data_IF_633260440154
#
_entry.id   IF_633260440154
#
_cell.length_a   1.000
_cell.length_b   1.000
_cell.length_c   1.000
_cell.angle_alpha   90.00
_cell.angle_beta   90.00
_cell.angle_gamma   90.00
#
_symmetry.space_group_name_H-M   'P 1'
#
loop_
_entity.id
_entity.type
_entity.pdbx_description
1 polymer ?
#
# COMPACT_ATOMS: atom_id res chain seq x y z
N UNK A 7 4.49 7.56 13.05
CA UNK A 7 5.16 6.87 11.95
C UNK A 7 6.66 7.13 11.99
N UNK A 8 7.38 6.29 12.73
CA UNK A 8 8.82 6.44 12.87
C UNK A 8 9.54 6.09 11.58
N UNK A 9 8.98 5.15 10.82
CA UNK A 9 9.55 4.80 9.53
C UNK A 9 8.50 4.87 8.43
N UNK A 10 8.84 5.56 7.34
CA UNK A 10 7.90 5.77 6.24
C UNK A 10 7.93 4.62 5.24
N UNK A 11 8.77 3.63 5.49
CA UNK A 11 8.87 2.48 4.60
C UNK A 11 9.12 1.19 5.35
N UNK A 12 8.44 0.12 4.92
CA UNK A 12 8.68 -1.20 5.52
C UNK A 12 8.84 -2.26 4.44
N UNK A 13 9.71 -3.25 4.68
CA UNK A 13 9.91 -4.33 3.72
C UNK A 13 8.58 -4.98 3.38
N UNK A 14 8.41 -5.39 2.13
CA UNK A 14 7.11 -5.83 1.63
C UNK A 14 6.57 -7.07 2.35
N UNK A 15 7.45 -7.79 3.04
CA UNK A 15 7.03 -8.95 3.82
C UNK A 15 6.25 -8.54 5.06
N UNK A 16 6.73 -7.49 5.73
CA UNK A 16 6.04 -6.94 6.89
C UNK A 16 4.70 -6.35 6.47
N UNK A 17 4.69 -5.66 5.33
CA UNK A 17 3.47 -5.12 4.76
C UNK A 17 2.50 -6.25 4.45
N UNK A 18 3.04 -7.38 4.01
CA UNK A 18 2.25 -8.57 3.76
C UNK A 18 1.63 -9.07 5.05
N UNK A 19 2.42 -9.07 6.12
CA UNK A 19 1.92 -9.48 7.43
C UNK A 19 0.79 -8.57 7.91
N UNK A 20 0.89 -7.29 7.56
CA UNK A 20 -0.09 -6.30 8.01
C UNK A 20 -1.46 -6.46 7.34
N UNK A 21 -1.46 -6.78 6.05
CA UNK A 21 -2.71 -6.90 5.31
C UNK A 21 -3.22 -8.34 5.25
N UNK A 22 -2.49 -9.25 5.89
CA UNK A 22 -2.91 -10.63 5.99
C UNK A 22 -2.73 -11.43 4.72
N UNK A 23 -1.95 -10.88 3.79
CA UNK A 23 -1.66 -11.57 2.54
C UNK A 23 -0.34 -12.32 2.64
N UNK A 24 -0.13 -13.28 1.75
CA UNK A 24 1.13 -14.00 1.69
C UNK A 24 2.19 -13.13 1.03
N UNK A 25 3.44 -13.54 1.17
CA UNK A 25 4.56 -12.79 0.59
C UNK A 25 4.50 -12.82 -0.93
N UNK A 26 4.24 -14.01 -1.48
CA UNK A 26 4.16 -14.18 -2.92
C UNK A 26 3.07 -13.34 -3.53
N UNK A 27 1.92 -13.28 -2.86
CA UNK A 27 0.80 -12.47 -3.31
C UNK A 27 1.20 -11.00 -3.44
N UNK A 28 1.90 -10.50 -2.43
CA UNK A 28 2.32 -9.10 -2.41
C UNK A 28 3.38 -8.81 -3.48
N UNK A 29 4.30 -9.75 -3.67
CA UNK A 29 5.31 -9.58 -4.71
C UNK A 29 4.64 -9.56 -6.08
N UNK A 30 3.60 -10.37 -6.24
CA UNK A 30 2.79 -10.36 -7.46
C UNK A 30 2.08 -9.02 -7.63
N UNK A 31 1.61 -8.45 -6.52
CA UNK A 31 0.99 -7.13 -6.55
C UNK A 31 1.99 -6.09 -7.03
N UNK A 32 3.23 -6.19 -6.56
CA UNK A 32 4.29 -5.27 -6.96
C UNK A 32 4.60 -5.41 -8.45
N UNK A 33 4.68 -6.65 -8.92
CA UNK A 33 5.01 -6.90 -10.32
C UNK A 33 3.91 -6.42 -11.25
N UNK A 34 2.66 -6.56 -10.82
CA UNK A 34 1.53 -6.05 -11.59
C UNK A 34 1.43 -4.53 -11.51
N UNK A 35 2.11 -3.95 -10.52
CA UNK A 35 2.18 -2.51 -10.36
C UNK A 35 1.04 -1.93 -9.55
N UNK A 36 0.81 -2.50 -8.37
CA UNK A 36 -0.31 -2.08 -7.53
C UNK A 36 0.10 -1.29 -6.29
N UNK A 37 1.40 -1.22 -6.02
CA UNK A 37 1.87 -0.65 -4.76
C UNK A 37 2.99 0.37 -4.91
N UNK A 38 2.95 1.43 -4.08
CA UNK A 38 4.03 2.42 -4.04
C UNK A 38 5.29 1.78 -3.47
N UNK A 39 6.35 1.74 -4.26
CA UNK A 39 7.50 0.91 -3.94
C UNK A 39 8.84 1.63 -4.10
N UNK A 40 9.76 1.35 -3.18
CA UNK A 40 11.14 1.78 -3.30
C UNK A 40 12.02 0.54 -3.34
N UNK A 41 13.06 0.58 -4.16
CA UNK A 41 13.95 -0.56 -4.30
C UNK A 41 15.30 -0.31 -3.64
N UNK A 42 15.62 -1.15 -2.66
CA UNK A 42 16.94 -1.13 -2.04
C UNK A 42 17.83 -2.17 -2.70
N UNK A 43 18.87 -1.71 -3.39
CA UNK A 43 19.71 -2.58 -4.20
C UNK A 43 21.16 -2.12 -4.21
N UNK A 44 22.06 -3.09 -4.13
CA UNK A 44 23.47 -2.81 -4.13
C UNK A 44 23.77 -1.86 -5.25
N UNK A 45 24.63 -0.82 -4.90
CA UNK A 45 24.92 0.09 -6.00
C UNK A 45 25.60 -0.66 -7.14
N UNK A 46 26.45 -1.62 -6.81
CA UNK A 46 27.18 -2.31 -7.86
C UNK A 46 26.35 -3.42 -8.51
N UNK A 47 25.23 -3.03 -9.09
CA UNK A 47 24.53 -3.86 -10.06
C UNK A 47 23.46 -3.08 -10.79
N UNK A 48 23.00 -3.60 -11.93
CA UNK A 48 21.99 -2.88 -12.68
C UNK A 48 20.81 -3.76 -13.09
N UNK A 49 19.98 -4.13 -12.13
CA UNK A 49 18.84 -4.98 -12.45
C UNK A 49 19.32 -6.20 -13.20
N UNK A 52 16.49 -6.91 -9.30
CA UNK A 52 16.35 -5.95 -8.21
C UNK A 52 16.76 -6.54 -6.87
N UNK A 53 16.34 -5.89 -5.79
CA UNK A 53 16.69 -6.35 -4.45
C UNK A 53 15.52 -6.26 -3.49
N UNK A 54 15.74 -5.62 -2.35
CA UNK A 54 14.70 -5.48 -1.33
C UNK A 54 13.61 -4.52 -1.78
N UNK A 55 12.37 -5.00 -1.80
CA UNK A 55 11.23 -4.15 -2.11
C UNK A 55 10.61 -3.60 -0.83
N UNK A 56 10.68 -2.28 -0.66
CA UNK A 56 10.10 -1.63 0.50
C UNK A 56 8.86 -0.84 0.10
N UNK A 57 7.77 -1.03 0.83
CA UNK A 57 6.58 -0.23 0.61
C UNK A 57 6.70 1.11 1.32
N UNK A 58 6.49 2.18 0.56
CA UNK A 58 6.52 3.55 1.07
C UNK A 58 5.13 3.94 1.53
N UNK A 59 4.97 4.09 2.84
CA UNK A 59 3.65 4.24 3.47
C UNK A 59 2.90 5.57 3.27
N UNK A 60 3.61 6.71 3.26
CA UNK A 60 2.88 7.96 3.01
C UNK A 60 2.14 7.97 1.68
N UNK A 61 2.80 7.51 0.62
CA UNK A 61 2.18 7.44 -0.69
C UNK A 61 0.98 6.50 -0.67
N UNK A 62 1.13 5.38 0.03
CA UNK A 62 0.08 4.38 0.15
C UNK A 62 -1.16 4.95 0.82
N UNK A 63 -0.98 5.53 2.00
CA UNK A 63 -2.11 6.06 2.77
C UNK A 63 -2.74 7.31 2.17
N UNK A 64 -1.92 8.19 1.62
CA UNK A 64 -2.44 9.35 0.90
C UNK A 64 -3.22 8.91 -0.34
N UNK A 65 -2.76 7.83 -0.97
CA UNK A 65 -3.45 7.26 -2.11
C UNK A 65 -4.80 6.69 -1.73
N UNK A 66 -4.83 5.92 -0.65
CA UNK A 66 -6.08 5.38 -0.12
C UNK A 66 -7.05 6.51 0.24
N UNK A 67 -6.51 7.60 0.79
CA UNK A 67 -7.31 8.75 1.20
C UNK A 67 -7.93 9.43 -0.02
N UNK A 68 -7.10 9.71 -1.03
CA UNK A 68 -7.58 10.28 -2.28
C UNK A 68 -8.69 9.42 -2.88
N UNK A 69 -8.42 8.12 -2.94
CA UNK A 69 -9.36 7.16 -3.50
C UNK A 69 -10.70 7.16 -2.76
N UNK A 70 -10.65 7.20 -1.44
CA UNK A 70 -11.88 7.15 -0.65
C UNK A 70 -12.64 8.47 -0.67
N UNK A 71 -11.93 9.57 -0.90
CA UNK A 71 -12.58 10.87 -0.96
C UNK A 71 -13.14 11.18 -2.34
N UNK A 72 -12.63 10.49 -3.36
CA UNK A 72 -13.02 10.78 -4.74
C UNK A 72 -14.35 10.14 -5.14
N UNK A 73 -14.80 9.14 -4.38
CA UNK A 73 -16.11 8.55 -4.64
C UNK A 73 -17.20 9.53 -4.21
N UNK A 74 -18.37 9.47 -4.85
CA UNK A 74 -19.42 10.44 -4.51
C UNK A 74 -20.02 10.16 -3.15
N UNK A 75 -20.39 11.22 -2.43
CA UNK A 75 -20.79 11.13 -1.03
C UNK A 75 -21.93 10.15 -0.72
N UNK A 76 -22.68 9.75 -1.75
CA UNK A 76 -23.77 8.80 -1.55
C UNK A 76 -23.24 7.47 -1.02
N UNK A 77 -22.46 6.78 -1.84
CA UNK A 77 -21.85 5.52 -1.44
C UNK A 77 -20.93 5.70 -0.24
N UNK A 78 -20.09 6.73 -0.31
CA UNK A 78 -19.07 6.99 0.71
C UNK A 78 -19.64 7.20 2.11
N UNK A 79 -20.72 7.96 2.21
CA UNK A 79 -21.28 8.33 3.51
C UNK A 79 -22.59 7.62 3.85
N UNK A 80 -23.04 6.74 2.97
CA UNK A 80 -24.30 6.04 3.17
C UNK A 80 -24.32 5.09 4.35
N UNK A 81 -23.19 4.42 4.58
CA UNK A 81 -23.10 3.38 5.61
C UNK A 81 -23.28 3.92 7.03
N UNK A 82 -23.05 5.22 7.21
CA UNK A 82 -23.14 5.85 8.52
C UNK A 82 -24.57 5.84 9.06
N UNK A 83 -25.54 5.70 8.17
CA UNK A 83 -26.95 5.65 8.56
C UNK A 83 -27.26 4.39 9.35
N UNK A 84 -26.50 3.33 9.08
CA UNK A 84 -26.68 2.06 9.79
C UNK A 84 -26.29 2.17 11.25
N UNK A 85 -25.56 3.23 11.59
CA UNK A 85 -25.12 3.46 12.96
C UNK A 85 -25.98 4.52 13.63
N UNK A 86 -26.77 5.23 12.84
CA UNK A 86 -27.66 6.26 13.35
C UNK A 86 -27.16 7.67 13.07
N UNK A 87 -26.62 7.88 11.87
CA UNK A 87 -26.09 9.18 11.49
C UNK A 87 -26.64 9.62 10.14
#
# INVERSE_FOLDING_TARGET
MSKQVTLMTDAIPYQEFAKLIGKSTGAVRRMIDKGKLPVIDMTDPQSASGRAGEYWVYLPAWNNGLKLAYESRPKEIRDGWLMWLGLGEPR
#
